data_IF_841779760626
#
_entry.id   IF_841779760626
#
_cell.length_a   1.000
_cell.length_b   1.000
_cell.length_c   1.000
_cell.angle_alpha   90.00
_cell.angle_beta   90.00
_cell.angle_gamma   90.00
#
_symmetry.space_group_name_H-M   'P 1'
#
loop_
_entity.id
_entity.type
_entity.pdbx_description
1 polymer ?
#
# COMPACT_ATOMS: atom_id res chain seq x y z
N UNK A 1 -21.06 16.05 -59.08
CA UNK A 1 -20.07 16.02 -57.44
C UNK A 1 -20.60 14.93 -56.65
N UNK A 2 -19.52 13.86 -57.09
CA UNK A 2 -19.47 12.77 -56.58
C UNK A 2 -18.15 12.09 -56.07
N UNK A 3 -17.78 12.99 -55.49
CA UNK A 3 -16.41 12.99 -54.66
C UNK A 3 -16.08 12.85 -52.69
N UNK A 4 -17.02 13.62 -52.09
CA UNK A 4 -17.30 14.01 -50.79
C UNK A 4 -17.14 12.82 -50.09
N UNK A 5 -18.21 11.85 -50.43
CA UNK A 5 -19.13 11.01 -49.13
C UNK A 5 -17.96 9.62 -49.39
N UNK A 6 -17.22 9.43 -49.86
CA UNK A 6 -16.11 8.13 -49.42
C UNK A 6 -15.08 8.79 -48.03
N UNK A 7 -14.07 10.05 -48.25
CA UNK A 7 -13.54 10.56 -47.63
C UNK A 7 -14.12 10.42 -45.92
N UNK A 8 -15.01 10.74 -45.78
CA UNK A 8 -15.59 11.08 -44.50
C UNK A 8 -15.74 9.40 -43.87
N UNK A 9 -16.23 8.97 -44.51
CA UNK A 9 -17.05 7.23 -43.81
C UNK A 9 -15.65 6.52 -43.07
N UNK A 10 -14.39 6.69 -43.62
CA UNK A 10 -12.57 6.56 -42.99
C UNK A 10 -12.55 6.82 -41.77
N UNK A 11 -12.53 8.66 -41.79
CA UNK A 11 -12.51 9.53 -40.37
C UNK A 11 -13.21 8.95 -39.61
N UNK A 12 -14.62 8.99 -39.38
CA UNK A 12 -15.43 8.62 -38.05
C UNK A 12 -14.69 6.88 -37.96
N UNK A 13 -14.73 6.13 -38.25
CA UNK A 13 -14.08 4.79 -37.83
C UNK A 13 -12.67 5.04 -37.12
N UNK A 14 -12.18 5.70 -38.19
CA UNK A 14 -10.29 6.10 -37.64
C UNK A 14 -10.48 7.08 -36.20
N UNK A 15 -11.92 8.20 -35.87
CA UNK A 15 -11.78 8.73 -35.18
C UNK A 15 -11.96 7.77 -33.43
N UNK A 16 -12.76 6.78 -33.61
CA UNK A 16 -13.62 5.87 -32.95
C UNK A 16 -12.36 5.44 -32.59
N UNK A 17 -12.05 4.31 -33.17
CA UNK A 17 -10.14 3.19 -32.84
C UNK A 17 -9.35 4.57 -32.15
N UNK A 18 -9.14 5.73 -32.17
CA UNK A 18 -8.46 6.65 -31.87
C UNK A 18 -8.61 6.63 -30.60
N UNK A 19 -9.66 6.64 -30.28
CA UNK A 19 -10.80 7.48 -28.98
C UNK A 19 -10.45 6.41 -27.81
N UNK A 20 -10.40 4.94 -28.72
CA UNK A 20 -10.59 4.07 -27.45
C UNK A 20 -9.23 3.54 -27.25
N UNK A 21 -8.14 3.87 -28.27
CA UNK A 21 -6.69 3.92 -27.78
C UNK A 21 -6.20 5.20 -26.79
N UNK A 22 -6.76 5.95 -26.77
CA UNK A 22 -6.65 7.34 -25.71
C UNK A 22 -7.29 6.89 -24.77
N UNK A 23 -8.30 6.45 -24.83
CA UNK A 23 -9.23 5.95 -23.17
C UNK A 23 -8.18 4.65 -22.90
N UNK A 24 -7.84 3.97 -23.00
CA UNK A 24 -6.69 2.73 -23.22
C UNK A 24 -5.62 3.89 -22.11
N UNK A 25 -4.75 4.36 -23.25
CA UNK A 25 -3.87 5.00 -22.43
C UNK A 25 -3.72 6.05 -21.16
N UNK A 26 -5.12 6.76 -21.43
CA UNK A 26 -5.24 7.76 -19.89
C UNK A 26 -5.52 6.68 -18.84
N UNK A 27 -6.49 5.37 -18.74
CA UNK A 27 -6.40 4.44 -17.95
C UNK A 27 -5.78 3.54 -17.64
N UNK A 28 -5.18 2.78 -18.48
CA UNK A 28 -4.01 2.15 -17.69
C UNK A 28 -2.28 2.47 -17.75
N UNK A 29 -2.36 3.97 -17.90
CA UNK A 29 -1.22 4.71 -17.62
C UNK A 29 -1.33 6.30 -16.92
N UNK A 30 -1.77 7.08 -17.91
CA UNK A 30 -1.87 8.40 -17.46
C UNK A 30 -2.65 8.93 -16.03
N UNK A 31 -4.06 8.28 -15.77
CA UNK A 31 -4.82 8.19 -14.68
C UNK A 31 -3.82 8.34 -13.49
N UNK A 32 -2.84 8.02 -12.87
CA UNK A 32 -2.35 7.57 -11.89
C UNK A 32 -1.54 9.25 -11.67
N UNK A 33 -1.53 9.69 -12.29
CA UNK A 33 -0.32 10.96 -12.25
C UNK A 33 -1.16 12.19 -12.07
N UNK A 34 -2.32 12.58 -12.59
CA UNK A 34 -3.38 13.54 -12.04
C UNK A 34 -3.60 13.15 -10.20
N UNK A 35 -3.82 11.90 -9.95
CA UNK A 35 -3.93 11.33 -9.22
C UNK A 35 -2.88 11.41 -7.85
N UNK A 36 -1.98 11.34 -7.99
CA UNK A 36 -0.80 11.56 -7.33
C UNK A 36 -0.22 13.10 -7.16
N UNK A 37 -0.23 13.68 -8.44
CA UNK A 37 -0.30 15.07 -8.27
C UNK A 37 -0.88 15.59 -7.14
N UNK A 38 -1.77 15.13 -7.17
CA UNK A 38 -2.74 16.00 -5.77
C UNK A 38 -2.02 16.04 -4.37
N UNK A 39 -0.73 14.92 -4.43
CA UNK A 39 -0.01 14.71 -3.33
C UNK A 39 0.91 15.59 -2.68
N UNK A 40 1.21 16.63 -1.73
CA UNK A 40 2.42 16.93 -1.13
C UNK A 40 3.25 16.61 0.06
N UNK A 41 4.32 16.43 -0.06
CA UNK A 41 4.95 16.11 1.68
C UNK A 41 4.71 17.20 2.44
N UNK A 42 3.81 17.17 3.49
CA UNK A 42 3.69 17.71 4.78
C UNK A 42 4.96 18.21 5.56
N UNK A 43 4.38 19.39 5.97
CA UNK A 43 5.37 20.61 6.30
C UNK A 43 5.42 19.98 7.93
N UNK A 44 6.73 20.29 8.70
CA UNK A 44 6.36 19.84 9.87
C UNK A 44 6.45 21.08 10.63
N UNK A 45 5.41 21.14 11.92
CA UNK A 45 5.03 22.23 12.57
C UNK A 45 6.86 22.99 13.04
N UNK A 46 7.44 23.46 13.23
CA UNK A 46 8.77 24.49 13.91
C UNK A 46 9.94 24.13 13.13
N UNK A 47 11.03 24.68 13.54
CA UNK A 47 12.49 24.53 13.30
C UNK A 47 13.25 23.19 13.18
N UNK A 48 13.18 22.83 12.06
CA UNK A 48 14.10 21.44 12.07
C UNK A 48 14.96 21.12 12.43
N UNK A 49 14.69 20.67 14.04
CA UNK A 49 16.02 20.49 14.71
C UNK A 49 17.36 20.28 14.15
N UNK A 50 18.04 21.57 15.14
CA UNK A 50 19.42 21.05 14.41
C UNK A 50 19.84 20.66 13.30
N UNK A 51 19.35 21.61 11.67
CA UNK A 51 20.52 21.49 10.98
C UNK A 51 20.51 19.93 10.00
N UNK A 52 19.54 19.24 10.86
CA UNK A 52 19.43 17.94 9.54
C UNK A 52 17.72 17.91 9.08
N UNK A 53 18.36 17.97 7.54
CA UNK A 53 16.60 17.50 6.73
C UNK A 53 15.76 16.77 7.09
N UNK A 54 14.78 17.03 6.98
CA UNK A 54 13.59 15.83 7.46
C UNK A 54 13.45 15.06 6.71
N UNK A 55 13.17 13.95 7.44
CA UNK A 55 13.52 12.42 6.40
C UNK A 55 11.76 12.04 5.88
N UNK A 56 12.31 11.84 4.12
CA UNK A 56 10.55 11.77 3.87
C UNK A 56 10.39 10.29 3.41
N UNK A 57 9.21 9.57 4.36
CA UNK A 57 9.27 8.49 4.29
C UNK A 57 7.41 8.27 2.83
N UNK A 58 7.53 7.01 2.52
CA UNK A 58 6.43 6.56 1.67
C UNK A 58 5.84 4.92 2.34
N UNK A 59 4.79 4.69 3.08
CA UNK A 59 4.05 4.06 3.35
C UNK A 59 2.85 3.17 2.56
N UNK A 60 3.08 1.85 1.91
CA UNK A 60 2.43 1.13 1.65
C UNK A 60 1.97 0.00 2.99
N UNK A 61 0.92 -0.76 2.80
CA UNK A 61 -0.09 -1.94 3.27
C UNK A 61 -1.02 -2.97 2.55
N UNK A 62 -0.63 -4.19 2.43
CA UNK A 62 -1.27 -5.36 1.92
C UNK A 62 -1.37 -5.18 0.36
N UNK A 63 -0.02 -5.56 -0.43
CA UNK A 63 -0.54 -5.06 -1.94
C UNK A 63 -0.84 -6.58 -2.40
N UNK A 64 -0.96 -7.62 -1.49
CA UNK A 64 -0.95 -9.01 -1.61
C UNK A 64 -1.23 -9.63 -3.11
N UNK A 65 0.18 -9.69 -3.64
CA UNK A 65 0.31 -10.19 -5.03
C UNK A 65 -0.05 -11.26 -5.08
N UNK A 66 -1.24 -11.68 -6.02
CA UNK A 66 -1.62 -13.09 -5.98
C UNK A 66 -0.74 -14.24 -6.42
N UNK A 67 -1.10 -15.52 -5.57
CA UNK A 67 -0.38 -16.40 -5.81
C UNK A 67 -0.88 -17.45 -6.55
N UNK A 68 -0.14 -18.81 -7.34
CA UNK A 68 -0.60 -19.68 -8.06
C UNK A 68 -1.37 -20.68 -7.83
N UNK A 69 -2.52 -20.77 -6.78
CA UNK A 69 -2.86 -21.43 -5.71
C UNK A 69 -4.59 -20.95 -6.23
N UNK A 70 -4.85 -19.80 -5.73
CA UNK A 70 -6.44 -19.44 -5.56
C UNK A 70 -6.06 -17.88 -6.35
N UNK A 71 -5.31 -17.88 -6.87
CA UNK A 71 -5.11 -16.19 -7.59
C UNK A 71 -5.34 -16.65 -9.17
N UNK A 72 -6.32 -15.99 -9.85
CA UNK A 72 -6.87 -15.60 -11.15
C UNK A 72 -5.95 -15.30 -12.23
N UNK A 73 -5.86 -15.45 -13.60
CA UNK A 73 -4.63 -14.58 -14.34
C UNK A 73 -5.07 -13.44 -14.49
N UNK A 74 -6.30 -13.93 -14.53
CA UNK A 74 -6.93 -11.89 -15.49
C UNK A 74 -6.71 -10.98 -13.78
N UNK A 75 -7.17 -11.25 -12.78
CA UNK A 75 -7.36 -10.72 -10.83
C UNK A 75 -5.67 -10.13 -11.30
N UNK A 76 -4.86 -11.10 -11.48
CA UNK A 76 -3.19 -11.13 -11.08
C UNK A 76 -2.44 -10.01 -11.95
N UNK A 77 -2.83 -10.58 -13.71
CA UNK A 77 -2.23 -9.00 -14.41
C UNK A 77 -2.90 -7.75 -13.94
N UNK A 78 -4.60 -7.61 -13.89
CA UNK A 78 -5.27 -6.15 -13.39
C UNK A 78 -4.73 -5.43 -12.59
N UNK A 79 -4.16 -6.47 -10.91
CA UNK A 79 -3.91 -5.82 -9.83
C UNK A 79 -2.33 -5.19 -9.41
N UNK A 80 -1.57 -6.38 -10.10
CA UNK A 80 -0.03 -6.14 -10.46
C UNK A 80 0.43 -5.32 -11.03
N UNK A 81 -0.64 -5.36 -12.24
CA UNK A 81 -0.38 -3.66 -13.68
C UNK A 81 -0.84 -2.49 -12.48
N UNK A 82 -1.84 -2.32 -12.37
CA UNK A 82 -2.15 -1.10 -10.87
C UNK A 82 -1.23 -0.71 -10.56
N UNK A 83 -0.65 -1.76 -9.10
CA UNK A 83 0.11 -1.55 -8.12
C UNK A 83 1.42 -1.09 -8.93
N UNK A 84 2.27 -1.52 -9.92
CA UNK A 84 3.00 -1.34 -10.57
C UNK A 84 3.13 0.02 -11.26
N UNK A 85 1.96 0.81 -12.06
CA UNK A 85 1.92 1.71 -12.25
C UNK A 85 1.64 2.66 -11.20
N UNK A 86 0.93 2.64 -10.33
CA UNK A 86 0.89 2.99 -9.02
C UNK A 86 2.30 3.81 -8.49
N UNK A 87 3.04 2.72 -8.20
CA UNK A 87 4.13 2.20 -7.11
C UNK A 87 5.20 3.71 -8.27
N UNK A 88 5.33 3.00 -9.46
CA UNK A 88 6.18 3.41 -10.47
C UNK A 88 6.20 5.09 -10.60
N UNK A 89 4.94 5.53 -10.66
CA UNK A 89 4.33 6.61 -10.61
C UNK A 89 4.62 7.59 -9.30
N UNK A 90 4.56 7.06 -7.85
CA UNK A 90 4.66 7.78 -7.10
C UNK A 90 6.21 7.96 -6.54
N UNK A 91 7.06 6.91 -6.92
CA UNK A 91 8.39 7.03 -6.53
C UNK A 91 8.79 8.30 -7.81
N UNK A 92 8.90 8.19 -9.09
CA UNK A 92 9.13 9.15 -9.71
C UNK A 92 8.53 11.06 -9.78
N UNK A 93 7.38 10.92 -9.09
CA UNK A 93 6.67 12.20 -8.82
C UNK A 93 7.48 13.07 -7.42
N UNK A 94 7.40 11.29 -6.40
CA UNK A 94 7.48 12.22 -5.09
C UNK A 94 8.79 12.36 -4.62
N UNK A 95 9.55 10.66 -4.88
CA UNK A 95 10.80 11.00 -4.45
C UNK A 95 11.16 10.69 -3.03
N UNK A 96 10.62 9.79 -2.32
CA UNK A 96 10.90 8.92 -1.22
C UNK A 96 11.92 9.01 -0.79
N UNK A 97 12.81 9.30 0.21
CA UNK A 97 14.00 8.50 0.93
C UNK A 97 14.36 7.09 1.29
N UNK A 98 12.96 6.47 1.95
CA UNK A 98 12.60 5.28 2.14
C UNK A 98 11.23 5.12 1.77
N UNK A 99 10.86 3.97 1.66
CA UNK A 99 9.33 3.24 1.63
C UNK A 99 9.27 2.14 2.38
N UNK A 100 8.11 2.61 3.65
CA UNK A 100 7.70 0.75 3.89
C UNK A 100 6.42 0.03 3.47
N UNK A 101 6.40 -1.23 3.30
CA UNK A 101 5.37 -2.35 2.92
C UNK A 101 5.01 -3.11 4.36
N UNK A 102 3.55 -2.40 4.69
CA UNK A 102 3.50 -2.90 6.29
C UNK A 102 2.86 -4.44 6.14
N UNK A 103 3.65 -5.33 5.61
CA UNK A 103 2.95 -6.52 5.53
C UNK A 103 1.97 -6.91 4.27
N UNK A 104 1.44 -8.51 4.21
CA UNK A 104 0.86 -8.95 3.38
C UNK A 104 0.84 -8.36 1.91
N UNK A 105 2.42 -8.95 1.70
CA UNK A 105 3.24 -8.65 0.25
C UNK A 105 2.87 -9.60 -0.63
N UNK A 106 2.19 -11.05 -0.44
CA UNK A 106 1.99 -11.77 -1.23
C UNK A 106 0.62 -12.66 -0.65
N UNK A 107 -0.53 -12.40 -1.25
CA UNK A 107 -1.51 -13.29 -0.73
C UNK A 107 -1.62 -14.90 0.11
N UNK A 108 -0.65 -15.73 -0.63
CA UNK A 108 -0.38 -16.87 -0.61
C UNK A 108 0.82 -17.62 0.11
N UNK A 109 1.96 -16.78 0.42
CA UNK A 109 3.19 -16.51 0.87
C UNK A 109 2.89 -18.31 1.93
N UNK A 110 1.99 -17.98 2.96
CA UNK A 110 1.84 -18.73 3.94
C UNK A 110 2.00 -19.85 3.74
N UNK A 111 1.39 -20.57 2.55
CA UNK A 111 0.96 -22.25 1.88
C UNK A 111 2.12 -22.25 0.39
N UNK A 112 2.47 -21.76 0.12
CA UNK A 112 3.56 -21.22 -1.47
C UNK A 112 4.77 -22.36 -1.36
N UNK A 113 4.47 -23.18 -2.55
CA UNK A 113 5.73 -24.00 -2.94
C UNK A 113 7.01 -23.00 -2.81
N UNK A 114 8.13 -23.62 -2.70
CA UNK A 114 9.03 -23.00 -2.97
C UNK A 114 9.47 -22.95 -4.77
N UNK A 115 8.93 -23.60 -5.81
CA UNK A 115 9.25 -22.38 -6.72
C UNK A 115 7.98 -21.35 -6.98
N UNK A 116 6.70 -21.61 -6.13
CA UNK A 116 5.88 -20.36 -6.61
C UNK A 116 5.97 -19.49 -5.48
N UNK A 117 6.79 -19.77 -4.60
CA UNK A 117 7.67 -18.38 -3.55
C UNK A 117 8.46 -17.44 -4.28
N UNK A 118 9.00 -18.68 -5.16
CA UNK A 118 10.53 -18.11 -6.23
C UNK A 118 9.73 -16.73 -7.19
N UNK A 119 8.85 -17.19 -7.82
CA UNK A 119 7.98 -16.58 -8.49
C UNK A 119 7.47 -15.23 -8.07
N UNK A 120 6.55 -15.60 -7.03
CA UNK A 120 5.87 -14.48 -6.39
C UNK A 120 6.92 -13.12 -6.02
N UNK A 121 8.27 -13.51 -5.80
CA UNK A 121 9.33 -12.73 -5.19
C UNK A 121 9.53 -12.25 -6.29
N UNK A 122 10.19 -12.84 -7.65
CA UNK A 122 10.68 -12.45 -8.56
C UNK A 122 9.35 -10.80 -9.43
N UNK A 123 8.33 -11.24 -8.81
CA UNK A 123 7.25 -10.61 -9.34
C UNK A 123 7.17 -8.99 -8.44
N UNK A 124 7.46 -9.13 -7.50
CA UNK A 124 7.26 -8.21 -5.93
C UNK A 124 8.71 -7.37 -6.29
N UNK A 125 9.66 -7.92 -7.20
CA UNK A 125 10.82 -7.06 -7.19
C UNK A 125 10.71 -6.54 -8.22
N UNK A 126 9.89 -6.46 -9.58
CA UNK A 126 9.64 -6.46 -10.68
C UNK A 126 8.81 -4.79 -10.02
N UNK A 127 7.43 -5.24 -9.70
CA UNK A 127 7.14 -4.55 -9.58
C UNK A 127 7.24 -2.92 -8.78
N UNK A 128 7.51 -3.65 -7.41
CA UNK A 128 8.31 -2.02 -7.06
C UNK A 128 9.61 -2.16 -6.97
N UNK A 129 10.37 -2.06 -7.83
CA UNK A 129 11.68 -1.52 -8.64
C UNK A 129 11.66 -0.81 -7.94
N UNK A 130 12.55 -0.39 -7.38
CA UNK A 130 13.37 1.15 -6.78
C UNK A 130 14.84 2.01 -6.98
N UNK A 131 15.45 2.97 -7.33
CA UNK A 131 16.84 3.10 -7.72
C UNK A 131 17.17 2.65 -6.20
N UNK A 132 18.48 2.93 -6.71
CA UNK A 132 19.54 2.25 -5.20
C UNK A 132 19.67 3.20 -4.17
N UNK A 133 19.64 4.30 -4.13
CA UNK A 133 19.35 5.32 -3.14
C UNK A 133 17.73 5.09 -2.20
N UNK A 134 17.24 4.84 -2.70
CA UNK A 134 15.70 4.83 -1.91
C UNK A 134 15.94 3.60 -1.37
N UNK A 135 16.04 3.28 -0.08
CA UNK A 135 15.34 1.89 0.40
C UNK A 135 14.13 1.58 0.96
N UNK A 136 13.92 0.27 0.22
CA UNK A 136 12.48 -0.64 0.60
C UNK A 136 12.89 -1.28 1.41
N UNK A 137 12.14 -1.56 2.35
CA UNK A 137 11.87 -2.16 3.77
C UNK A 137 10.66 -2.73 3.54
N UNK A 138 10.66 -4.16 4.15
CA UNK A 138 8.98 -5.04 4.13
C UNK A 138 9.05 -5.76 5.32
N UNK A 139 7.82 -5.38 6.25
CA UNK A 139 7.39 -5.99 7.30
C UNK A 139 6.44 -7.60 7.30
N UNK A 140 6.98 -8.55 8.04
CA UNK A 140 5.92 -9.22 7.34
C UNK A 140 4.34 -9.19 8.10
N UNK A 141 3.83 -9.60 7.05
CA UNK A 141 2.07 -10.10 7.30
C UNK A 141 1.55 -11.41 7.70
N UNK A 142 0.38 -11.63 8.05
CA UNK A 142 0.01 -13.31 7.84
C UNK A 142 -0.47 -13.60 6.45
N UNK A 143 -0.54 -13.24 5.73
CA UNK A 143 -0.36 -13.85 4.49
C UNK A 143 1.41 -14.59 3.79
N UNK A 144 1.90 -13.77 4.63
CA UNK A 144 3.23 -13.65 4.07
C UNK A 144 3.66 -15.14 4.57
N UNK A 145 3.90 -14.97 6.17
CA UNK A 145 4.33 -16.51 6.41
C UNK A 145 2.61 -17.68 7.60
N UNK A 146 1.90 -16.95 7.24
CA UNK A 146 0.60 -17.86 8.38
C UNK A 146 0.35 -16.62 9.47
N UNK A 147 -0.38 -17.26 9.73
CA UNK A 147 -1.34 -16.81 11.12
C UNK A 147 -0.33 -17.32 12.26
N UNK A 148 -0.29 -16.94 13.88
CA UNK A 148 0.37 -17.49 14.61
C UNK A 148 0.22 -19.49 14.63
N UNK A 149 -0.87 -20.21 14.45
CA UNK A 149 -0.61 -21.07 14.15
C UNK A 149 -0.14 -22.38 13.42
N UNK A 150 0.14 -21.28 11.96
CA UNK A 150 0.49 -21.88 10.15
C UNK A 150 1.50 -20.93 10.43
N UNK A 151 2.76 -20.55 11.12
CA UNK A 151 3.77 -19.90 11.67
C UNK A 151 5.14 -21.14 11.68
N UNK A 152 6.31 -20.79 10.82
CA UNK A 152 7.26 -21.74 11.44
C UNK A 152 9.05 -20.93 10.85
N UNK A 153 9.34 -21.59 11.29
CA UNK A 153 10.92 -20.87 11.02
C UNK A 153 11.32 -21.07 9.63
N UNK A 154 11.07 -22.11 8.77
CA UNK A 154 11.35 -21.92 7.80
C UNK A 154 10.18 -21.03 6.94
N UNK A 155 9.31 -20.93 7.05
CA UNK A 155 8.23 -19.38 6.26
C UNK A 155 8.98 -18.06 6.65
N UNK A 156 9.55 -18.28 7.72
CA UNK A 156 10.01 -17.13 8.47
C UNK A 156 11.73 -16.41 8.23
N UNK A 157 12.30 -18.00 7.94
CA UNK A 157 13.69 -17.38 7.63
C UNK A 157 13.75 -17.55 6.30
N UNK A 158 13.06 -18.12 5.17
CA UNK A 158 12.67 -17.63 3.99
C UNK A 158 12.44 -16.05 3.48
N UNK A 159 11.62 -15.44 4.63
CA UNK A 159 10.90 -14.40 4.03
C UNK A 159 12.18 -12.70 4.59
N UNK A 160 12.40 -13.54 5.93
CA UNK A 160 13.77 -12.51 6.62
C UNK A 160 15.12 -12.45 5.69
N UNK A 161 15.12 -13.46 4.77
CA UNK A 161 16.34 -13.62 4.07
C UNK A 161 16.10 -13.00 2.58
N UNK A 162 14.82 -13.45 2.18
CA UNK A 162 15.04 -12.46 0.64
C UNK A 162 14.73 -11.34 1.01
N UNK A 163 14.00 -10.50 2.15
CA UNK A 163 13.64 -9.12 2.25
C UNK A 163 14.91 -8.57 3.03
N UNK A 164 15.74 -9.18 3.49
CA UNK A 164 16.90 -8.65 4.71
C UNK A 164 16.23 -7.87 5.64
N UNK A 165 15.23 -8.33 6.51
CA UNK A 165 14.60 -8.03 7.74
C UNK A 165 14.88 -8.93 8.92
N UNK A 166 14.46 -8.73 10.30
CA UNK A 166 14.25 -9.61 11.46
C UNK A 166 12.76 -9.70 11.90
N UNK A 167 12.22 -10.40 12.32
CA UNK A 167 10.96 -10.30 12.80
C UNK A 167 10.85 -9.05 14.21
N UNK A 168 12.08 -8.90 14.83
CA UNK A 168 12.21 -7.53 15.87
C UNK A 168 13.56 -6.47 15.17
N UNK A 169 13.59 -5.34 14.91
CA UNK A 169 14.82 -4.67 14.70
C UNK A 169 14.28 -3.18 14.93
N UNK A 170 15.33 -2.64 14.71
CA UNK A 170 15.72 -0.75 14.87
C UNK A 170 15.53 -0.37 13.24
N UNK A 171 15.55 0.36 12.82
CA UNK A 171 15.88 1.32 11.44
C UNK A 171 16.34 2.31 11.90
N UNK A 172 17.35 2.82 11.59
CA UNK A 172 17.27 4.29 11.90
C UNK A 172 17.73 5.16 10.78
N UNK A 173 17.05 6.26 10.65
CA UNK A 173 17.12 7.07 9.95
C UNK A 173 17.30 8.20 9.61
N UNK A 174 18.29 9.32 9.67
CA UNK A 174 18.31 10.66 9.77
C UNK A 174 17.60 11.31 11.12
N UNK A 175 18.09 10.44 12.34
CA UNK A 175 18.04 10.59 13.76
C UNK A 175 16.88 10.21 14.47
N UNK A 176 15.94 9.42 13.28
CA UNK A 176 14.42 8.95 13.60
C UNK A 176 14.36 7.35 13.73
N UNK A 177 14.21 6.55 14.52
CA UNK A 177 14.13 5.09 15.08
C UNK A 177 12.59 4.80 14.54
N UNK A 178 12.62 3.62 13.87
CA UNK A 178 11.48 2.73 13.62
C UNK A 178 11.67 1.31 13.64
N UNK A 179 11.24 0.97 14.87
CA UNK A 179 11.01 -0.40 15.58
C UNK A 179 9.84 -1.26 14.68
N UNK A 180 10.50 -2.23 13.89
CA UNK A 180 9.72 -3.68 13.33
C UNK A 180 9.15 -4.41 13.73
N UNK A 181 7.83 -4.86 13.63
CA UNK A 181 7.63 -5.70 14.89
C UNK A 181 6.51 -6.84 14.08
N UNK A 182 7.30 -7.87 14.33
CA UNK A 182 6.23 -9.26 13.97
C UNK A 182 5.27 -9.49 14.66
N UNK A 183 4.39 -8.69 14.52
CA UNK A 183 3.02 -8.96 15.13
C UNK A 183 2.40 -9.95 15.40
N UNK A 184 2.88 -10.83 13.97
CA UNK A 184 1.98 -12.45 14.37
C UNK A 184 3.26 -13.42 15.29
N UNK A 185 4.21 -13.66 15.66
CA UNK A 185 4.63 -13.54 17.15
C UNK A 185 4.48 -12.84 18.42
N UNK A 186 3.57 -11.89 18.12
CA UNK A 186 3.31 -11.35 19.59
C UNK A 186 1.89 -12.22 20.26
N UNK A 187 1.82 -13.53 19.99
CA UNK A 187 0.48 -14.03 20.57
C UNK A 187 0.36 -14.04 22.08
N UNK A 188 1.72 -13.85 22.89
CA UNK A 188 0.96 -14.12 24.33
C UNK A 188 1.53 -15.39 24.72
N UNK A 189 1.50 -16.90 23.95
CA UNK A 189 1.22 -17.86 24.30
C UNK A 189 2.91 -18.57 24.68
N UNK A 190 3.87 -18.21 24.57
CA UNK A 190 5.13 -18.11 24.33
C UNK A 190 5.66 -19.47 23.95
N UNK A 191 5.02 -19.45 22.37
CA UNK A 191 5.84 -20.13 22.02
C UNK A 191 6.94 -19.94 21.31
N UNK A 192 8.09 -20.85 20.30
CA UNK A 192 9.53 -20.83 20.53
C UNK A 192 9.78 -19.49 20.08
N UNK A 193 9.11 -19.05 18.72
CA UNK A 193 9.52 -17.61 17.80
C UNK A 193 8.76 -16.68 18.63
N UNK A 194 7.79 -16.84 19.60
CA UNK A 194 7.55 -15.56 19.92
C UNK A 194 8.01 -15.31 21.39
N UNK A 195 8.82 -15.88 21.84
CA UNK A 195 9.66 -16.09 23.36
C UNK A 195 10.85 -15.49 22.29
N UNK A 196 11.14 -15.80 21.42
CA UNK A 196 12.41 -15.20 20.76
C UNK A 196 12.38 -14.13 20.15
N UNK A 197 11.25 -13.16 19.66
CA UNK A 197 10.55 -12.03 19.18
C UNK A 197 10.30 -11.00 20.44
N UNK A 198 9.73 -11.64 21.40
CA UNK A 198 9.53 -10.93 22.27
C UNK A 198 10.84 -10.69 23.70
N UNK A 199 11.80 -11.51 23.43
CA UNK A 199 12.97 -11.49 24.17
C UNK A 199 13.91 -10.38 23.14
N UNK A 200 13.58 -10.43 21.62
CA UNK A 200 14.74 -9.20 21.34
C UNK A 200 13.76 -7.87 21.38
N UNK A 201 12.61 -7.78 21.13
CA UNK A 201 12.11 -6.26 21.05
C UNK A 201 12.25 -5.71 22.67
N UNK A 202 11.98 -6.77 23.79
CA UNK A 202 12.48 -6.02 25.09
C UNK A 202 14.14 -5.94 25.35
N UNK A 203 15.06 -6.32 24.53
CA UNK A 203 16.23 -5.89 24.49
C UNK A 203 16.16 -4.69 23.75
N UNK A 204 15.86 -4.75 22.55
CA UNK A 204 15.89 -3.37 21.98
C UNK A 204 14.98 -2.32 22.90
N UNK A 205 13.89 -2.15 23.65
CA UNK A 205 13.84 -1.37 24.15
C UNK A 205 14.31 -0.76 25.57
N UNK A 206 15.66 -1.74 26.23
CA UNK A 206 15.80 -1.38 27.19
C UNK A 206 17.08 -0.75 26.38
N UNK A 207 17.85 -1.52 25.06
CA UNK A 207 18.86 -0.53 24.48
C UNK A 207 18.31 1.38 24.52
N UNK A 208 17.30 0.92 23.69
CA UNK A 208 16.70 2.68 23.81
C UNK A 208 16.84 3.36 24.61
N UNK A 209 16.02 3.02 25.73
CA UNK A 209 15.89 3.49 27.07
C UNK A 209 16.77 3.87 27.40
N UNK A 210 18.25 3.03 27.36
CA UNK A 210 19.43 3.56 27.42
C UNK A 210 20.38 4.83 27.24
N UNK A 211 19.74 4.90 25.94
CA UNK A 211 20.32 6.20 24.66
C UNK A 211 18.96 7.03 25.38
N UNK A 212 17.93 7.39 25.97
CA UNK A 212 17.37 8.24 26.07
C UNK A 212 17.34 8.66 27.55
N UNK A 213 17.73 7.88 28.50
CA UNK A 213 17.90 8.31 30.10
C UNK A 213 19.15 8.44 30.37
N UNK A 214 20.03 8.30 29.99
CA UNK A 214 21.83 8.00 30.31
C UNK A 214 22.07 10.04 30.60
N UNK A 215 21.66 10.27 30.43
CA UNK A 215 21.75 11.92 30.59
C UNK A 215 21.37 12.35 32.27
N UNK A 216 20.57 11.50 32.74
CA UNK A 216 19.45 11.73 34.12
C UNK A 216 20.30 11.22 35.26
N UNK A 217 20.87 9.58 35.15
CA UNK A 217 22.12 9.45 36.40
C UNK A 217 23.09 8.68 36.22
N UNK A 218 23.95 8.91 37.38
CA UNK A 218 25.48 8.61 37.16
C UNK A 218 25.47 7.08 37.55
N UNK A 219 24.00 6.32 38.10
CA UNK A 219 23.69 5.14 38.45
C UNK A 219 23.51 4.73 37.27
N UNK A 220 22.82 4.86 36.08
CA UNK A 220 22.12 4.29 34.68
C UNK A 220 23.39 4.47 34.17
N UNK A 221 24.18 5.28 33.94
CA UNK A 221 25.45 5.48 32.93
C UNK A 221 26.36 4.06 33.18
N UNK A 222 26.47 3.06 33.92
CA UNK A 222 27.28 2.19 34.28
C UNK A 222 26.33 1.01 33.82
N UNK A 223 25.01 0.39 33.86
CA UNK A 223 24.37 -0.33 33.28
C UNK A 223 23.85 -0.41 31.81
N UNK A 224 24.20 0.83 31.33
CA UNK A 224 24.38 1.31 30.22
C UNK A 224 25.07 0.95 29.34
N UNK A 225 26.64 1.17 29.88
CA UNK A 225 28.05 1.61 29.08
C UNK A 225 28.04 0.89 27.58
N UNK A 226 27.56 -0.14 26.97
CA UNK A 226 27.49 -0.67 25.50
C UNK A 226 26.43 -0.39 24.91
N UNK A 227 25.04 0.51 25.40
CA UNK A 227 23.93 0.62 24.60
C UNK A 227 24.33 2.03 24.30
N UNK A 228 24.69 3.16 24.93
CA UNK A 228 24.73 4.68 25.59
C UNK A 228 24.54 5.44 23.92
N UNK A 229 25.29 4.73 22.97
CA UNK A 229 25.60 5.59 21.48
C UNK A 229 25.06 4.62 20.32
N UNK A 230 24.02 3.65 20.59
CA UNK A 230 23.60 3.03 19.86
C UNK A 230 22.36 3.83 19.19
N UNK A 231 21.98 4.18 19.31
CA UNK A 231 20.25 5.03 18.81
C UNK A 231 20.23 6.55 19.36
N UNK A 232 19.66 6.82 18.40
CA UNK A 232 19.48 8.67 18.65
C UNK A 232 18.31 8.50 19.20
N UNK A 233 18.32 9.80 20.18
CA UNK A 233 17.96 10.56 21.21
C UNK A 233 16.42 10.92 20.75
N UNK A 234 15.44 9.93 19.91
CA UNK A 234 13.93 10.07 19.42
C UNK A 234 13.09 8.91 19.88
N UNK A 235 12.08 8.90 20.18
CA UNK A 235 11.14 8.09 20.53
C UNK A 235 10.71 7.46 19.17
N UNK A 236 10.79 6.29 19.58
CA UNK A 236 10.34 5.70 18.46
C UNK A 236 9.06 5.95 17.70
N UNK A 237 9.19 5.15 16.18
CA UNK A 237 7.96 5.02 15.51
C UNK A 237 7.81 3.00 15.54
N UNK A 238 6.74 3.08 15.70
CA UNK A 238 6.12 1.34 15.54
C UNK A 238 5.74 1.18 14.45
N UNK A 239 6.39 0.47 13.67
CA UNK A 239 5.90 -0.35 12.20
C UNK A 239 5.22 -1.77 12.25
N UNK A 240 4.53 -2.29 11.86
CA UNK A 240 3.91 -3.69 12.34
C UNK A 240 2.59 -4.21 11.17
N UNK A 241 1.97 -5.43 11.03
CA UNK A 241 1.30 -5.26 10.34
C UNK A 241 -0.08 -5.46 11.36
N UNK A 242 -0.18 -6.08 12.39
CA UNK A 242 -1.73 -6.10 12.58
C UNK A 242 -1.50 -4.69 13.62
N UNK A 243 -3.09 -4.32 13.97
CA UNK A 243 -3.16 -2.78 14.72
C UNK A 243 -3.07 -3.33 16.31
N UNK A 244 -2.76 -2.02 16.86
CA UNK A 244 -2.89 -2.54 18.58
C UNK A 244 -4.57 -3.04 18.49
N UNK A 245 -4.59 -3.58 20.10
CA UNK A 245 -6.03 -3.61 20.24
C UNK A 245 -6.96 -2.29 20.31
N UNK A 246 -7.92 -2.63 19.67
CA UNK A 246 -9.05 -1.94 19.11
C UNK A 246 -10.71 -2.44 19.27
N UNK A 247 -11.40 -2.43 20.12
CA UNK A 247 -12.92 -3.54 19.95
C UNK A 247 -13.56 -2.99 18.21
N UNK A 248 -13.21 -2.62 17.10
CA UNK A 248 -13.78 -2.14 16.51
C UNK A 248 -13.38 -1.12 15.64
N UNK A 249 -13.42 -0.91 14.51
CA UNK A 249 -13.07 0.52 13.65
C UNK A 249 -13.99 1.63 13.67
N UNK A 250 -15.32 1.50 14.54
CA UNK A 250 -16.88 2.38 14.50
C UNK A 250 -16.38 3.69 14.52
N UNK A 251 -15.56 4.23 15.05
CA UNK A 251 -14.75 5.97 15.38
C UNK A 251 -13.98 6.23 13.97
N UNK A 252 -13.67 5.56 13.19
CA UNK A 252 -12.86 5.40 12.00
C UNK A 252 -14.16 6.28 11.21
N UNK A 253 -13.03 7.39 10.07
CA UNK A 253 -13.42 8.34 9.47
C UNK A 253 -12.74 8.54 8.57
N UNK A 254 -13.75 9.22 6.89
CA UNK A 254 -12.67 9.03 6.21
C UNK A 254 -13.25 8.38 4.47
N UNK A 255 -12.81 8.88 3.34
CA UNK A 255 -13.51 8.15 2.28
C UNK A 255 -12.60 6.81 2.29
N UNK A 256 -11.94 6.41 2.74
CA UNK A 256 -11.22 5.16 2.76
C UNK A 256 -11.17 4.36 4.74
N UNK A 257 -11.69 4.86 5.03
CA UNK A 257 -12.33 4.07 6.27
C UNK A 257 -13.22 2.89 5.59
N UNK A 258 -13.18 1.42 6.75
CA UNK A 258 -14.07 0.17 6.67
C UNK A 258 -15.83 0.55 5.97
N UNK A 259 -16.57 0.35 5.54
CA UNK A 259 -17.83 0.11 5.18
C UNK A 259 -18.80 0.55 6.90
N UNK A 260 -20.06 1.66 6.73
CA UNK A 260 -20.58 1.14 8.42
C UNK A 260 -20.90 0.16 8.51
N UNK A 261 -21.29 -1.09 8.20
CA UNK A 261 -21.25 -2.21 8.33
C UNK A 261 -20.04 -3.08 8.50
N UNK A 262 -19.41 -2.99 8.29
CA UNK A 262 -17.79 -3.65 8.38
C UNK A 262 -17.02 -3.30 9.88
N UNK A 263 -17.46 -1.46 10.12
CA UNK A 263 -16.87 -1.07 11.04
C UNK A 263 -17.20 -1.01 12.30
N UNK A 264 -18.13 -1.35 12.53
CA UNK A 264 -19.04 -2.26 13.64
C UNK A 264 -19.00 -3.47 13.78
N UNK A 265 -17.95 -4.36 13.40
CA UNK A 265 -18.05 -5.70 13.14
C UNK A 265 -16.47 -5.93 14.69
N UNK A 266 -16.84 -6.46 15.51
CA UNK A 266 -16.40 -6.64 17.09
C UNK A 266 -14.94 -7.73 16.79
N UNK A 267 -14.40 -7.01 16.56
CA UNK A 267 -12.22 -7.59 16.16
C UNK A 267 -12.11 -8.73 16.87
N UNK A 268 -11.72 -9.53 16.43
CA UNK A 268 -10.92 -10.44 17.17
C UNK A 268 -9.44 -10.69 17.64
N UNK A 269 -9.05 -10.74 18.82
CA UNK A 269 -7.56 -10.65 19.25
C UNK A 269 -7.01 -11.59 19.00
N UNK A 270 -5.77 -11.47 18.42
CA UNK A 270 -4.64 -12.48 18.21
C UNK A 270 -4.89 -12.74 16.61
N UNK A 271 -6.58 -12.36 15.93
CA UNK A 271 -6.29 -12.15 14.54
C UNK A 271 -6.64 -11.23 13.71
N UNK A 272 -7.63 -10.26 14.60
CA UNK A 272 -8.12 -8.80 13.25
C UNK A 272 -6.71 -7.74 14.14
N UNK A 273 -6.62 -7.76 15.18
CA UNK A 273 -5.71 -6.99 16.07
C UNK A 273 -4.85 -7.86 17.18
N UNK A 274 -3.85 -6.95 17.78
CA UNK A 274 -3.02 -7.49 18.93
C UNK A 274 -3.92 -8.10 20.08
N UNK A 275 -3.41 -8.92 21.04
CA UNK A 275 -4.42 -8.60 22.33
C UNK A 275 -4.23 -7.84 23.15
N UNK A 276 -4.90 -7.38 23.74
CA UNK A 276 -4.59 -6.26 24.50
C UNK A 276 -3.68 -6.04 25.88
N UNK A 277 -2.66 -7.16 25.87
CA UNK A 277 -1.37 -7.44 26.53
C UNK A 277 -0.70 -7.43 25.93
N UNK A 278 -0.41 -7.90 24.61
CA UNK A 278 0.66 -7.70 24.04
C UNK A 278 0.61 -6.14 23.48
N UNK A 279 -0.70 -5.36 23.11
CA UNK A 279 -0.88 -4.01 22.82
C UNK A 279 0.18 -2.84 23.50
N UNK A 280 -0.47 -3.86 25.43
CA UNK A 280 0.39 -2.56 26.30
C UNK A 280 1.51 -2.78 26.54
N UNK A 281 1.88 -4.14 26.24
CA UNK A 281 3.22 -4.34 26.15
C UNK A 281 4.78 -3.69 25.22
N UNK A 282 4.00 -3.37 24.41
CA UNK A 282 4.61 -2.86 23.37
C UNK A 282 4.83 -1.12 23.45
N UNK A 283 3.22 -0.37 24.19
CA UNK A 283 3.57 0.90 24.29
C UNK A 283 4.52 1.26 25.40
N UNK A 284 4.24 0.39 26.73
CA UNK A 284 5.11 0.47 27.83
C UNK A 284 6.39 0.48 27.20
N UNK A 285 7.20 -0.48 26.52
CA UNK A 285 8.15 -1.09 25.76
C UNK A 285 9.18 0.14 25.37
N UNK A 286 8.32 0.93 24.55
CA UNK A 286 8.83 1.59 23.69
C UNK A 286 8.34 3.28 23.59
N UNK A 287 7.52 3.83 24.34
CA UNK A 287 6.66 4.78 24.64
C UNK A 287 6.46 5.81 22.97
N UNK A 288 6.03 4.77 22.50
CA UNK A 288 6.00 5.25 20.82
C UNK A 288 5.55 6.46 20.54
N UNK A 289 5.64 7.48 19.71
CA UNK A 289 5.03 9.00 19.14
C UNK A 289 4.38 8.29 18.41
N UNK A 290 4.02 7.69 17.40
CA UNK A 290 3.63 7.08 16.40
C UNK A 290 3.62 5.11 16.16
N UNK A 291 2.54 4.95 15.87
CA UNK A 291 2.41 3.85 15.56
C UNK A 291 1.52 3.40 13.72
N UNK A 292 2.29 2.32 13.15
CA UNK A 292 1.82 2.57 11.39
C UNK A 292 1.55 0.79 11.47
N UNK A 293 0.49 0.79 11.25
CA UNK A 293 -0.21 -0.53 10.99
C UNK A 293 -1.05 -1.00 9.60
N UNK A 294 -1.03 -2.22 9.29
CA UNK A 294 -1.72 -2.60 7.99
C UNK A 294 -3.30 -3.88 8.64
N UNK A 295 -2.85 -5.04 7.85
CA UNK A 295 -4.04 -6.02 8.21
C UNK A 295 -5.34 -5.41 7.76
N UNK A 296 -6.04 -4.74 8.71
CA UNK A 296 -7.82 -3.92 7.91
C UNK A 296 -8.20 -4.05 6.83
N UNK A 297 -6.97 -3.40 5.48
CA UNK A 297 -7.23 -2.98 4.31
C UNK A 297 -7.85 -1.74 4.40
N UNK A 298 -8.45 -1.03 5.74
CA UNK A 298 -9.06 0.03 5.54
C UNK A 298 -8.47 0.97 6.45
N UNK A 299 -8.47 2.46 6.42
CA UNK A 299 -7.91 3.39 7.24
C UNK A 299 -8.65 3.72 8.17
N UNK A 300 -7.55 3.61 9.62
CA UNK A 300 -8.62 4.35 11.18
C UNK A 300 -7.34 5.03 11.49
N UNK A 301 -7.74 5.72 12.35
CA UNK A 301 -6.56 6.63 13.64
C UNK A 301 -7.32 6.40 14.54
N UNK A 302 -6.33 5.43 15.44
CA UNK A 302 -6.95 5.74 16.48
C UNK A 302 -5.81 6.44 17.99
N UNK A 303 -6.40 6.80 18.83
CA UNK A 303 -5.48 7.39 19.48
C UNK A 303 -5.28 6.50 21.11
N UNK A 304 -4.23 5.61 21.07
CA UNK A 304 -4.07 4.94 22.71
C UNK A 304 -3.52 5.58 24.04
N UNK A 305 -3.69 5.12 24.64
CA UNK A 305 -3.69 5.73 26.22
C UNK A 305 -3.75 7.63 26.20
N UNK A 306 -4.60 7.82 25.32
CA UNK A 306 -4.63 9.35 24.93
C UNK A 306 -3.57 10.45 24.65
N UNK A 307 -2.25 9.30 24.50
CA UNK A 307 -0.93 9.81 23.77
C UNK A 307 -0.26 9.12 22.64
N UNK A 308 -0.27 7.96 22.25
CA UNK A 308 -0.19 7.59 21.10
C UNK A 308 -0.40 7.35 20.27
N UNK A 309 -1.25 7.95 18.88
CA UNK A 309 -1.59 7.51 17.62
C UNK A 309 -1.01 6.71 17.08
N UNK A 310 -2.18 5.95 16.31
CA UNK A 310 -2.01 4.90 15.72
C UNK A 310 -2.80 5.17 14.46
N UNK A 311 -1.84 4.82 13.35
CA UNK A 311 -2.61 4.77 11.84
C UNK A 311 -2.89 3.78 11.38
N UNK A 312 -3.76 2.66 10.80
CA UNK A 312 -3.66 1.65 9.54
C UNK A 312 -3.41 2.38 8.75
N UNK A 313 -2.62 1.88 7.97
CA UNK A 313 -2.25 1.64 6.54
C UNK A 313 -3.47 1.09 5.44
N UNK A 314 -4.08 1.78 4.80
CA UNK A 314 -4.99 1.12 3.80
C UNK A 314 -4.54 0.26 2.76
N UNK A 315 -5.03 -0.76 2.40
CA UNK A 315 -4.37 -1.70 0.93
C UNK A 315 -4.45 -0.87 -0.11
N UNK A 316 -3.29 -0.83 -0.62
CA UNK A 316 -2.43 -0.30 -1.69
C UNK A 316 -2.86 -0.91 -3.14
N UNK A 317 -3.60 -1.97 -2.86
CA UNK A 317 -4.35 -3.09 -4.18
C UNK A 317 -5.73 -3.03 -4.13
N UNK A 318 -6.62 -2.65 -5.52
CA UNK A 318 -7.67 -2.73 -6.23
C UNK A 318 -8.24 -4.04 -5.44
N UNK A 319 -7.35 -4.84 -5.18
CA UNK A 319 -8.25 -6.66 -4.76
C UNK A 319 -8.85 -6.41 -3.15
N UNK A 320 -8.49 -5.44 -2.63
CA UNK A 320 -8.76 -5.41 -1.52
C UNK A 320 -9.81 -4.40 -0.99
N UNK A 321 -9.53 -3.16 -1.73
CA UNK A 321 -10.74 -1.91 -1.92
C UNK A 321 -10.65 -1.11 -3.16
N UNK A 322 -11.83 -0.76 -3.46
CA UNK A 322 -11.71 0.00 -4.87
C UNK A 322 -11.13 1.58 -4.75
N UNK A 323 -10.84 1.87 -3.68
CA UNK A 323 -10.23 3.64 -3.06
C UNK A 323 -8.68 3.47 -2.53
N UNK A 324 -8.26 2.14 -3.17
CA UNK A 324 -6.54 2.38 -2.63
C UNK A 324 -5.87 4.34 -2.02
N UNK A 325 -4.78 3.75 -1.52
CA UNK A 325 -4.52 4.78 -0.91
C UNK A 325 -2.93 4.58 -0.12
N UNK A 326 -1.70 5.53 0.00
CA UNK A 326 -0.89 5.54 0.59
C UNK A 326 -0.62 6.47 1.35
N UNK A 327 0.29 6.18 2.20
CA UNK A 327 0.99 7.55 3.36
C UNK A 327 2.22 7.91 3.06
N UNK A 328 2.32 9.36 3.10
CA UNK A 328 3.56 10.40 2.98
C UNK A 328 3.93 10.34 4.42
N UNK A 329 5.06 10.61 4.77
CA UNK A 329 5.47 11.10 6.20
C UNK A 329 6.86 11.61 6.41
N UNK A 330 6.63 13.02 6.95
CA UNK A 330 7.75 13.94 7.02
C UNK A 330 8.39 13.62 8.51
N UNK A 331 9.46 13.07 8.50
CA UNK A 331 9.97 13.03 9.83
C UNK A 331 11.07 13.74 10.40
N UNK A 332 11.47 14.59 11.68
CA UNK A 332 12.35 14.93 12.44
C UNK A 332 12.74 13.81 13.34
N UNK A 333 13.78 13.98 14.08
CA UNK A 333 14.14 13.19 15.53
C UNK A 333 12.78 13.35 16.57
N UNK A 334 12.12 14.48 16.65
CA UNK A 334 11.10 14.78 17.88
C UNK A 334 9.42 14.83 17.02
N UNK A 335 9.34 15.33 15.81
CA UNK A 335 8.05 15.49 15.43
C UNK A 335 7.66 15.06 13.91
N UNK A 336 6.49 14.55 12.92
CA UNK A 336 6.19 13.77 12.33
C UNK A 336 5.05 15.00 11.76
N UNK A 337 4.66 14.32 10.31
CA UNK A 337 3.53 15.37 9.91
C UNK A 337 3.12 14.28 8.52
N UNK A 338 1.75 13.66 8.34
CA UNK A 338 1.21 12.73 8.06
C UNK A 338 0.60 13.82 6.73
N UNK A 339 0.77 13.10 5.42
CA UNK A 339 -0.34 13.15 4.22
C UNK A 339 -0.87 11.91 3.46
N UNK A 340 -2.19 12.09 3.68
CA UNK A 340 -3.13 10.95 2.92
C UNK A 340 -3.00 10.76 1.28
N UNK A 341 -2.10 10.01 0.41
CA UNK A 341 -2.31 10.12 -1.00
C UNK A 341 -3.69 8.68 -1.38
N UNK A 342 -4.77 9.59 -2.10
CA UNK A 342 -5.38 8.46 -2.90
C UNK A 342 -4.97 8.26 -4.44
N UNK A 343 -5.01 6.74 -4.84
CA UNK A 343 -4.98 6.06 -6.14
C UNK A 343 -6.81 6.20 -6.56
N UNK A 344 -6.14 6.19 -8.20
CA UNK A 344 -7.25 5.88 -9.03
C UNK A 344 -8.43 4.83 -8.25
N UNK A 345 -9.72 5.39 -8.51
CA UNK A 345 -10.41 4.44 -8.01
C UNK A 345 -10.51 3.15 -9.07
N UNK A 346 -10.89 2.07 -9.01
CA UNK A 346 -11.07 1.07 -9.27
C UNK A 346 -12.56 1.46 -10.92
N UNK A 347 -13.63 1.17 -10.01
CA UNK A 347 -14.85 1.82 -10.48
C UNK A 347 -14.59 3.03 -11.91
N UNK A 348 -13.75 3.66 -11.15
CA UNK A 348 -13.46 5.13 -12.08
C UNK A 348 -13.49 4.90 -13.29
N UNK A 349 -12.61 3.72 -13.22
CA UNK A 349 -11.95 3.00 -14.45
C UNK A 349 -12.62 2.29 -15.28
N UNK A 350 -13.74 1.79 -14.42
CA UNK A 350 -14.51 0.56 -15.07
C UNK A 350 -15.56 1.22 -15.97
N UNK A 351 -16.30 2.35 -14.97
CA UNK A 351 -17.48 3.13 -15.81
C UNK A 351 -16.70 4.17 -16.91
N UNK A 352 -15.33 4.68 -17.14
CA UNK A 352 -15.12 5.28 -18.57
C UNK A 352 -14.91 4.05 -18.88
N UNK A 353 -14.54 2.72 -19.40
CA UNK A 353 -14.18 1.78 -20.32
C UNK A 353 -15.54 1.08 -20.67
N UNK A 354 -16.74 0.92 -19.75
CA UNK A 354 -17.80 0.79 -20.36
C UNK A 354 -18.64 2.08 -20.73
N UNK A 355 -18.20 3.19 -20.65
CA UNK A 355 -19.14 4.96 -21.26
C UNK A 355 -18.74 4.66 -22.25
N UNK A 356 -16.95 4.60 -22.76
CA UNK A 356 -16.54 4.58 -24.10
C UNK A 356 -17.22 3.46 -24.91
N UNK A 357 -17.30 2.27 -24.21
CA UNK A 357 -17.45 1.57 -25.27
C UNK A 357 -18.99 1.43 -25.82
N UNK A 358 -20.01 1.79 -24.86
CA UNK A 358 -21.43 2.08 -25.36
C UNK A 358 -21.59 3.21 -26.29
N UNK A 359 -20.57 4.34 -26.25
CA UNK A 359 -20.65 5.27 -27.01
C UNK A 359 -19.84 5.02 -28.73
N UNK A 360 -19.20 4.45 -28.54
CA UNK A 360 -18.71 3.86 -29.47
C UNK A 360 -19.40 2.85 -30.60
N UNK A 361 -20.23 2.12 -29.54
CA UNK A 361 -21.34 1.05 -30.15
C UNK A 361 -22.60 1.79 -30.89
N UNK A 362 -23.01 3.29 -30.00
CA UNK A 362 -23.81 3.98 -30.88
C UNK A 362 -23.79 4.61 -32.03
N UNK A 363 -22.23 5.36 -32.30
CA UNK A 363 -21.73 5.43 -33.01
C UNK A 363 -21.55 4.91 -33.97
N UNK A 364 -21.05 3.58 -33.93
CA UNK A 364 -20.79 2.70 -35.44
C UNK A 364 -22.32 2.29 -35.54
N UNK A 365 -23.55 1.66 -34.71
CA UNK A 365 -24.54 1.50 -35.09
C UNK A 365 -25.11 2.59 -35.97
N UNK A 366 -25.62 4.04 -35.65
CA UNK A 366 -25.54 5.33 -36.48
C UNK A 366 -24.89 5.04 -37.57
N UNK A 367 -23.37 5.45 -37.71
CA UNK A 367 -23.30 5.52 -38.76
C UNK A 367 -23.30 4.51 -40.05
N UNK A 368 -23.41 3.28 -39.62
CA UNK A 368 -24.04 1.72 -40.28
C UNK A 368 -25.37 2.09 -40.61
N UNK A 369 -26.26 2.60 -39.89
CA UNK A 369 -27.78 2.58 -40.39
C UNK A 369 -27.38 3.78 -41.38
N UNK A 370 -26.86 5.02 -41.07
CA UNK A 370 -26.95 6.04 -42.31
C UNK A 370 -26.45 5.45 -43.47
N UNK A 371 -25.34 5.10 -43.58
CA UNK A 371 -24.82 4.06 -44.44
C UNK A 371 -25.55 3.25 -45.44
N UNK A 372 -26.14 2.37 -44.72
CA UNK A 372 -27.27 1.56 -44.98
C UNK A 372 -28.61 2.52 -46.17
N UNK A 373 -29.36 3.31 -45.29
CA UNK A 373 -30.16 4.42 -45.53
C UNK A 373 -29.25 5.36 -46.75
N UNK A 374 -28.44 5.65 -46.95
CA UNK A 374 -27.64 6.29 -47.68
C UNK A 374 -27.64 5.45 -49.21
N UNK A 375 -27.08 4.07 -48.83
CA UNK A 375 -27.02 3.18 -50.11
C UNK A 375 -28.67 2.95 -50.95
N UNK A 376 -29.61 2.65 -49.65
CA UNK A 376 -30.88 2.43 -50.55
C UNK A 376 -31.80 3.36 -51.49
N UNK A 377 -31.16 4.93 -50.93
CA UNK A 377 -31.93 5.92 -51.21
C UNK A 377 -31.37 5.92 -53.09
N UNK A 378 -29.51 5.59 -52.81
CA UNK A 378 -28.46 5.49 -53.97
C UNK A 378 -29.64 4.69 -55.20
N UNK A 379 -29.27 3.48 -54.58
CA UNK A 379 -30.36 2.66 -55.51
C UNK A 379 -31.73 2.82 -56.23
N UNK A 380 -32.56 3.43 -55.13
CA UNK A 380 -33.77 3.98 -55.57
C UNK A 380 -33.96 4.96 -56.80
N UNK A 381 -32.92 6.06 -56.67
CA UNK A 381 -32.68 6.69 -57.19
C UNK A 381 -31.86 6.05 -58.75
N UNK A 382 -31.22 5.51 -59.15
CA UNK A 382 -30.56 4.81 -60.09
C UNK A 382 -31.74 3.86 -60.47
N UNK A 383 -32.26 3.14 -60.01
CA UNK A 383 -33.94 2.44 -60.55
C UNK A 383 -34.58 2.93 -61.34
N UNK A 384 -34.71 4.50 -60.95
CA UNK A 384 -35.95 5.07 -61.72
C UNK A 384 -35.31 5.90 -63.11
N UNK A 385 -34.00 5.67 -63.11
CA UNK A 385 -33.47 6.30 -64.21
C UNK A 385 -32.81 4.63 -65.40
N UNK A 386 -33.30 3.35 -65.49
CA UNK A 386 -33.54 2.59 -66.10
C UNK A 386 -34.80 2.32 -67.20
N UNK A 387 -35.85 3.62 -66.75
CA UNK A 387 -36.87 3.35 -67.74
C UNK A 387 -37.36 4.49 -68.34
N UNK A 388 -36.90 4.87 -69.96
CA UNK A 388 -36.81 5.43 -70.90
C UNK A 388 -36.65 4.69 -72.14
#
# INVERSE_FOLDING_TARGET
MHGLSCKCKWGLTFIMFLSVICVFIFCEYLIYYPAILRCSWPELNGDSGKGVPPLRALFLSDTHLLGAIKGHWLDKLRREWQMERSFQTALGLLQPEVVFILGDLFDEGKWSSPKDWEDDVRRFKQIFRHPSDVELIAIIGNHDIGFHHEMNWYKLERFEKVFNVTSARIVTNKGVNFVLVNSMAMHGDRCPICEHVENELYSLSQALNCSVLSHRSSSMRTYCQDDMQKFPHSSPIILQHYPLYRPNDAECTGQDAASPEERHQVFHERYDVLSQEASQRLLWWFQPRLILSGHTHSACKVIHDNKHPEISVPSFSWRNRNNPSFILGTFSPTDFQLAKCFLPEESSVVVIYCSTAMVVSLLLTAHLHFSKTSMLLATSLMGKHKGF
#
